data_IF_463724889779
#
_entry.id   IF_463724889779
#
_cell.length_a   1.000
_cell.length_b   1.000
_cell.length_c   1.000
_cell.angle_alpha   90.00
_cell.angle_beta   90.00
_cell.angle_gamma   90.00
#
_symmetry.space_group_name_H-M   'P 1'
#
loop_
_entity.id
_entity.type
_entity.pdbx_description
1 polymer ?
#
# COMPACT_ATOMS: atom_id res chain seq x y z
N UNK A 1 42.20 -54.88 88.04
CA UNK A 1 42.78 -53.87 87.05
C UNK A 1 41.74 -54.08 85.62
N UNK A 2 40.84 -54.33 85.59
CA UNK A 2 39.79 -54.61 84.55
C UNK A 2 38.46 -53.93 84.38
N UNK A 3 38.43 -52.33 84.32
CA UNK A 3 37.60 -51.34 84.33
C UNK A 3 37.10 -50.93 84.01
N UNK A 4 38.94 -50.32 82.87
CA UNK A 4 38.73 -49.50 81.96
C UNK A 4 38.46 -49.55 80.35
N UNK A 5 38.21 -50.88 80.28
CA UNK A 5 38.04 -50.92 78.31
C UNK A 5 37.10 -50.95 77.99
N UNK A 6 35.84 -50.88 78.82
CA UNK A 6 34.17 -51.29 78.26
C UNK A 6 33.76 -49.91 77.95
N UNK A 7 34.38 -48.29 78.76
CA UNK A 7 33.74 -47.36 78.44
C UNK A 7 34.21 -46.80 76.58
N UNK A 8 35.36 -47.32 76.53
CA UNK A 8 36.01 -46.88 75.16
C UNK A 8 35.27 -47.51 74.47
N UNK A 9 35.06 -48.24 74.21
CA UNK A 9 34.05 -49.32 72.90
C UNK A 9 32.79 -48.69 72.78
N UNK A 10 31.98 -48.58 73.85
CA UNK A 10 30.27 -47.71 73.83
C UNK A 10 30.78 -46.52 73.59
N UNK A 11 31.89 -45.62 73.75
CA UNK A 11 31.68 -44.11 72.87
C UNK A 11 31.94 -43.82 71.26
N UNK A 12 32.97 -45.63 70.92
CA UNK A 12 33.14 -45.36 69.46
C UNK A 12 32.01 -45.90 68.69
N UNK A 13 30.87 -46.40 69.17
CA UNK A 13 29.68 -47.29 68.81
C UNK A 13 28.60 -45.84 68.49
N UNK A 14 28.65 -44.62 69.68
CA UNK A 14 28.20 -43.67 69.56
C UNK A 14 28.71 -42.58 68.86
N UNK A 15 29.78 -42.49 68.74
CA UNK A 15 30.34 -41.46 67.67
C UNK A 15 29.71 -42.34 66.02
N UNK A 16 29.87 -43.73 65.44
CA UNK A 16 29.82 -44.00 64.38
C UNK A 16 27.87 -43.87 64.13
N UNK A 17 27.66 -44.44 65.42
CA UNK A 17 26.00 -43.59 65.06
C UNK A 17 25.50 -42.50 64.73
N UNK A 18 26.15 -41.47 64.97
CA UNK A 18 25.87 -39.76 65.21
C UNK A 18 26.82 -39.53 63.52
N UNK A 19 27.40 -40.29 63.11
CA UNK A 19 28.27 -39.76 62.21
C UNK A 19 27.08 -40.24 60.61
N UNK A 20 26.52 -41.22 60.79
CA UNK A 20 25.64 -41.99 60.11
C UNK A 20 24.56 -41.38 59.95
N UNK A 21 23.96 -40.16 60.86
CA UNK A 21 22.53 -39.67 61.12
C UNK A 21 23.11 -38.49 60.16
N UNK A 22 24.07 -38.28 59.83
CA UNK A 22 24.54 -36.72 59.36
C UNK A 22 24.26 -36.48 57.79
N UNK A 23 23.42 -36.47 57.58
CA UNK A 23 23.07 -35.16 56.47
C UNK A 23 21.92 -35.80 55.52
N UNK A 24 20.72 -35.58 55.19
CA UNK A 24 20.14 -35.27 54.19
C UNK A 24 19.72 -33.73 54.55
N UNK A 25 21.74 -33.47 54.17
CA UNK A 25 21.86 -31.79 54.26
C UNK A 25 21.00 -30.83 53.83
N UNK A 26 20.28 -29.96 53.93
CA UNK A 26 19.85 -28.37 52.90
C UNK A 26 20.58 -28.56 52.36
N UNK A 27 21.62 -28.85 51.27
CA UNK A 27 22.17 -28.90 50.77
C UNK A 27 22.14 -29.84 49.03
N UNK A 28 21.60 -31.06 49.27
CA UNK A 28 20.58 -32.26 49.17
C UNK A 28 19.21 -31.50 48.17
N UNK A 29 18.54 -30.72 49.53
CA UNK A 29 17.17 -30.24 49.01
C UNK A 29 17.48 -29.42 48.15
N UNK A 30 18.35 -28.67 48.77
CA UNK A 30 18.21 -27.07 47.16
C UNK A 30 18.97 -27.59 46.05
N UNK A 31 19.93 -28.66 46.25
CA UNK A 31 20.24 -29.28 44.78
C UNK A 31 19.08 -30.17 43.78
N UNK A 32 18.31 -30.78 44.57
CA UNK A 32 17.33 -31.28 43.60
C UNK A 32 16.50 -29.69 43.70
N UNK A 33 16.04 -29.10 44.25
CA UNK A 33 15.25 -28.01 43.49
C UNK A 33 15.71 -26.93 42.59
N UNK A 34 17.04 -27.01 42.68
CA UNK A 34 17.48 -26.16 41.10
C UNK A 34 17.63 -27.11 39.87
N UNK A 35 17.92 -28.26 40.49
CA UNK A 35 18.21 -29.72 39.03
C UNK A 35 16.82 -29.48 38.73
N UNK A 36 15.45 -29.63 39.43
CA UNK A 36 13.75 -29.34 39.30
C UNK A 36 13.81 -28.56 38.59
N UNK A 37 14.28 -27.14 38.63
CA UNK A 37 14.17 -25.86 37.62
C UNK A 37 15.12 -26.00 36.68
N UNK A 38 16.19 -26.72 36.27
CA UNK A 38 16.62 -26.85 35.08
C UNK A 38 16.11 -27.78 34.47
N UNK A 39 15.45 -29.02 34.77
CA UNK A 39 14.88 -30.15 34.52
C UNK A 39 13.69 -29.21 33.17
N UNK A 40 12.51 -28.67 34.32
CA UNK A 40 11.37 -27.72 33.54
C UNK A 40 11.78 -26.84 32.28
N UNK A 41 13.14 -25.94 32.64
CA UNK A 41 13.52 -25.33 31.58
C UNK A 41 13.71 -26.05 30.57
N UNK A 42 14.76 -27.20 30.40
CA UNK A 42 14.55 -27.64 29.82
C UNK A 42 13.77 -28.41 28.49
N UNK A 43 13.04 -28.83 29.23
CA UNK A 43 11.89 -29.40 28.77
C UNK A 43 10.54 -28.46 28.15
N UNK A 44 10.76 -27.18 28.30
CA UNK A 44 10.10 -26.05 28.01
C UNK A 44 11.06 -25.52 26.43
N UNK A 45 12.55 -25.35 26.83
CA UNK A 45 13.18 -25.45 25.45
C UNK A 45 13.24 -26.30 24.03
N UNK A 46 12.80 -27.54 24.85
CA UNK A 46 12.43 -28.65 24.02
C UNK A 46 10.90 -28.97 23.18
N UNK A 47 9.90 -27.81 23.62
CA UNK A 47 8.91 -28.07 23.40
C UNK A 47 9.01 -26.94 22.29
N UNK A 48 9.70 -25.75 22.50
CA UNK A 48 9.74 -24.39 22.01
C UNK A 48 10.74 -24.79 20.27
N UNK A 49 11.87 -25.75 20.41
CA UNK A 49 12.84 -26.13 19.45
C UNK A 49 11.99 -27.04 18.25
N UNK A 50 11.07 -27.87 19.31
CA UNK A 50 10.06 -28.74 18.16
C UNK A 50 9.36 -27.79 17.51
N UNK A 51 8.65 -26.90 18.03
CA UNK A 51 7.46 -25.61 17.42
C UNK A 51 8.71 -24.74 16.78
N UNK A 52 9.51 -24.62 16.82
CA UNK A 52 10.49 -23.99 15.34
C UNK A 52 10.71 -24.58 14.36
N UNK A 53 10.80 -25.94 14.73
CA UNK A 53 11.38 -26.80 13.48
C UNK A 53 10.14 -27.18 12.87
N UNK A 54 8.97 -27.60 13.60
CA UNK A 54 7.90 -27.76 12.90
C UNK A 54 7.32 -26.41 12.05
N UNK A 55 7.43 -25.30 12.57
CA UNK A 55 7.16 -23.93 11.74
C UNK A 55 8.37 -23.38 10.59
N UNK A 56 9.52 -24.23 10.84
CA UNK A 56 10.47 -23.86 9.91
C UNK A 56 10.77 -25.25 8.66
N UNK A 57 9.95 -26.38 9.02
CA UNK A 57 9.69 -27.50 8.19
C UNK A 57 8.71 -27.19 7.36
N UNK A 58 7.47 -26.40 7.74
CA UNK A 58 6.06 -26.14 6.77
C UNK A 58 7.17 -25.17 5.77
N UNK A 59 7.03 -26.15 4.41
CA UNK A 59 7.46 -25.19 3.39
C UNK A 59 6.59 -24.00 3.46
N UNK A 60 6.80 -22.76 3.09
CA UNK A 60 5.92 -21.66 2.70
C UNK A 60 5.36 -22.76 1.79
N UNK A 61 3.87 -22.89 2.14
CA UNK A 61 3.18 -23.09 0.86
C UNK A 61 3.76 -22.34 -0.02
N UNK A 62 4.03 -22.77 -1.15
CA UNK A 62 4.29 -22.17 -2.80
C UNK A 62 2.55 -21.47 -2.72
N UNK A 63 1.86 -20.70 -1.82
CA UNK A 63 1.40 -19.22 -2.23
C UNK A 63 2.23 -18.99 -3.32
N UNK A 64 2.53 -19.86 -4.56
CA UNK A 64 1.95 -18.85 -5.90
C UNK A 64 0.87 -18.17 -5.12
N UNK A 65 1.66 -16.81 -4.54
CA UNK A 65 1.05 -15.48 -3.93
C UNK A 65 -0.32 -15.82 -4.98
N UNK A 66 -1.19 -16.19 -4.74
CA UNK A 66 -2.67 -15.33 -5.13
C UNK A 66 -2.53 -14.61 -4.53
N UNK A 67 -1.75 -13.50 -4.62
CA UNK A 67 -1.46 -12.05 -4.78
C UNK A 67 -2.78 -12.07 -4.13
N UNK A 68 -2.86 -11.86 -3.21
CA UNK A 68 -4.44 -11.12 -2.81
C UNK A 68 -4.43 -9.97 -3.38
N UNK A 69 -5.23 -10.31 -4.52
CA UNK A 69 -5.08 -8.88 -5.45
C UNK A 69 -5.83 -7.75 -4.68
N UNK A 70 -4.76 -6.91 -3.95
CA UNK A 70 -5.73 -6.25 -3.16
C UNK A 70 -7.15 -5.45 -3.41
N UNK A 71 -7.97 -5.87 -3.36
CA UNK A 71 -9.49 -5.57 -3.76
C UNK A 71 -9.61 -3.99 -4.54
N UNK A 72 -8.51 -3.46 -4.58
CA UNK A 72 -8.50 -2.26 -5.36
C UNK A 72 -6.98 -2.28 -6.10
N UNK A 73 -6.41 -3.15 -6.05
CA UNK A 73 -5.58 -2.86 -7.21
C UNK A 73 -5.69 -3.00 -8.59
N UNK A 74 -5.47 -2.54 -9.59
CA UNK A 74 -5.67 -2.51 -11.04
C UNK A 74 -4.36 -2.78 -11.78
N UNK A 75 -4.04 -3.30 -12.75
CA UNK A 75 -3.18 -3.79 -13.34
C UNK A 75 -2.45 -2.19 -13.86
N UNK A 76 -1.44 -2.39 -14.48
CA UNK A 76 -0.70 -1.50 -15.31
C UNK A 76 -1.39 -1.21 -16.75
N UNK A 77 -1.29 0.13 -17.61
CA UNK A 77 -1.49 -0.44 -19.18
C UNK A 77 0.33 0.57 -19.47
N UNK A 78 0.37 -0.47 -20.22
CA UNK A 78 1.85 0.21 -21.17
C UNK A 78 1.96 -0.07 -22.80
N UNK A 79 2.58 0.99 -23.32
CA UNK A 79 2.67 1.21 -25.03
C UNK A 79 3.46 -0.19 -25.47
N UNK A 80 3.91 -0.14 -26.58
CA UNK A 80 4.80 -1.28 -27.41
C UNK A 80 5.92 -1.38 -26.92
N UNK A 81 6.70 -0.21 -26.83
CA UNK A 81 7.95 0.22 -25.49
C UNK A 81 8.31 -0.28 -24.39
N UNK A 82 7.00 -0.02 -23.46
CA UNK A 82 6.92 -0.43 -22.50
C UNK A 82 7.06 0.93 -21.54
N UNK A 83 6.53 1.72 -22.11
CA UNK A 83 6.39 3.29 -21.76
C UNK A 83 4.84 3.17 -20.70
N UNK A 84 4.94 3.71 -19.77
CA UNK A 84 3.36 3.72 -18.94
C UNK A 84 2.34 4.36 -19.60
N UNK A 85 1.36 4.08 -20.26
CA UNK A 85 0.37 4.70 -20.25
C UNK A 85 -1.06 5.04 -18.96
N UNK A 86 -0.33 4.20 -18.55
CA UNK A 86 -1.38 4.47 -16.80
C UNK A 86 -0.48 3.15 -15.80
N UNK A 87 -0.21 3.63 -14.43
CA UNK A 87 0.22 3.22 -13.57
C UNK A 87 -0.82 3.18 -12.51
N UNK A 88 -0.54 2.52 -11.83
CA UNK A 88 -1.67 2.45 -10.48
C UNK A 88 -0.27 2.56 -8.89
N UNK A 89 -0.54 3.64 -8.58
CA UNK A 89 0.40 3.92 -7.82
C UNK A 89 -0.42 4.24 -5.94
N UNK A 90 0.45 3.95 -4.64
CA UNK A 90 0.15 4.50 -3.75
C UNK A 90 -0.05 5.79 -3.54
N UNK A 91 -1.03 6.33 -2.72
CA UNK A 91 -0.97 7.86 -2.43
C UNK A 91 -1.79 7.69 -1.32
N UNK A 92 -1.88 8.75 -0.53
CA UNK A 92 -2.07 8.76 0.88
C UNK A 92 -3.07 10.36 1.18
N UNK A 93 -4.54 10.13 1.30
CA UNK A 93 -5.09 10.86 1.65
C UNK A 93 -5.52 11.59 2.95
N UNK A 94 -5.09 12.66 3.53
CA UNK A 94 -5.39 13.49 4.49
C UNK A 94 -6.71 13.89 4.87
N UNK A 95 -7.17 13.39 5.95
CA UNK A 95 -8.48 13.83 6.67
C UNK A 95 -8.58 14.59 7.86
N UNK A 96 -9.30 15.52 8.40
CA UNK A 96 -9.68 15.74 9.60
C UNK A 96 -11.07 15.36 10.08
N UNK A 97 -11.04 15.01 11.41
CA UNK A 97 -11.55 14.88 12.44
C UNK A 97 -11.87 15.83 12.88
N UNK A 98 -13.35 16.80 13.15
CA UNK A 98 -13.27 18.01 13.45
C UNK A 98 -13.59 17.71 15.30
N UNK A 99 -14.19 16.86 16.11
CA UNK A 99 -14.25 16.36 17.24
C UNK A 99 -12.77 16.31 18.21
N UNK A 100 -11.93 15.57 17.16
CA UNK A 100 -10.72 15.66 17.94
C UNK A 100 -9.67 16.49 17.80
N UNK A 101 -9.94 17.80 17.76
CA UNK A 101 -9.43 19.08 17.42
C UNK A 101 -8.85 19.66 18.64
N UNK A 102 -7.56 19.60 19.22
CA UNK A 102 -7.77 20.21 20.67
C UNK A 102 -7.88 21.65 20.74
N UNK A 103 -7.05 22.35 19.54
CA UNK A 103 -6.86 23.47 19.54
C UNK A 103 -6.67 23.86 17.68
N UNK A 104 -7.87 24.71 17.47
CA UNK A 104 -8.18 24.78 15.81
C UNK A 104 -7.37 25.60 15.41
N UNK A 105 -7.17 27.00 16.26
CA UNK A 105 -6.22 28.40 15.80
C UNK A 105 -5.15 27.39 15.52
N UNK A 106 -4.51 26.89 16.48
CA UNK A 106 -3.07 26.10 16.07
C UNK A 106 -2.88 25.50 14.74
N UNK A 107 -3.66 24.51 14.94
CA UNK A 107 -3.76 23.48 13.48
C UNK A 107 -4.10 23.97 12.42
N UNK A 108 -5.15 25.24 12.41
CA UNK A 108 -5.57 26.09 10.83
C UNK A 108 -4.20 26.95 10.49
N UNK A 109 -3.31 27.83 12.15
CA UNK A 109 -1.80 28.17 11.46
C UNK A 109 -1.15 27.08 10.82
N UNK A 110 -0.86 25.97 11.76
CA UNK A 110 0.01 24.54 10.62
C UNK A 110 -0.01 24.45 9.43
N UNK A 111 -1.59 24.21 9.21
CA UNK A 111 -2.00 24.10 8.06
C UNK A 111 -1.63 24.90 7.00
N UNK A 112 -1.77 26.29 7.55
CA UNK A 112 -1.34 27.27 6.19
C UNK A 112 -0.05 27.13 6.33
N UNK A 113 0.82 27.09 6.91
CA UNK A 113 1.86 27.09 6.50
C UNK A 113 2.60 25.96 5.68
N UNK A 114 2.01 24.75 5.94
CA UNK A 114 2.10 24.00 4.97
C UNK A 114 1.48 24.04 3.52
N UNK A 115 0.23 24.21 3.73
CA UNK A 115 -0.31 24.64 2.23
C UNK A 115 -1.17 25.99 2.01
N UNK A 116 -0.38 26.85 1.79
CA UNK A 116 -0.61 28.08 2.04
C UNK A 116 -2.00 28.76 1.14
N UNK A 117 -1.65 27.88 -0.32
CA UNK A 117 -3.17 28.21 -1.52
C UNK A 117 -4.12 27.82 -1.15
N UNK A 118 -4.88 27.14 0.02
CA UNK A 118 -6.03 26.81 0.38
C UNK A 118 -7.17 27.70 0.52
N UNK A 119 -8.32 27.17 0.36
CA UNK A 119 -9.17 28.10 0.93
C UNK A 119 -9.70 27.91 2.39
N UNK A 120 -9.02 28.52 3.38
CA UNK A 120 -9.28 28.49 4.78
C UNK A 120 -10.47 28.74 5.77
N UNK A 121 -11.23 30.10 4.54
CA UNK A 121 -12.61 29.66 5.11
C UNK A 121 -13.81 29.16 4.87
N UNK A 122 -13.25 27.86 3.79
CA UNK A 122 -14.23 27.01 3.38
C UNK A 122 -13.40 25.61 4.65
N UNK A 123 -12.45 25.66 5.06
CA UNK A 123 -12.04 24.98 5.72
C UNK A 123 -12.73 24.98 7.44
N UNK A 124 -12.88 26.36 7.82
CA UNK A 124 -13.03 26.87 9.29
C UNK A 124 -14.85 26.42 9.36
N UNK A 125 -15.45 26.51 8.06
CA UNK A 125 -16.95 26.11 8.18
C UNK A 125 -16.85 24.77 8.11
N UNK A 126 -16.30 23.61 7.05
CA UNK A 126 -15.88 22.50 7.81
C UNK A 126 -15.76 21.91 9.04
N UNK A 127 -14.56 22.38 10.24
CA UNK A 127 -14.37 22.02 11.34
C UNK A 127 -15.22 22.74 11.89
N UNK A 128 -16.18 23.28 11.61
CA UNK A 128 -17.81 23.72 12.68
C UNK A 128 -18.43 22.61 12.31
N UNK A 129 -18.86 22.15 11.43
CA UNK A 129 -19.77 21.09 11.15
C UNK A 129 -19.66 19.88 12.10
N UNK A 130 -18.42 19.59 12.66
CA UNK A 130 -17.63 18.47 13.67
C UNK A 130 -18.13 17.18 12.77
N UNK A 131 -17.92 17.31 11.45
CA UNK A 131 -17.91 15.98 10.13
C UNK A 131 -16.71 16.00 9.48
N UNK A 132 -15.96 14.54 9.87
CA UNK A 132 -14.89 14.21 9.09
C UNK A 132 -14.94 14.57 7.82
N UNK A 133 -14.00 14.82 7.32
CA UNK A 133 -13.18 15.70 5.56
C UNK A 133 -12.38 15.72 5.23
N UNK A 134 -12.34 15.14 3.96
CA UNK A 134 -10.81 15.15 3.35
C UNK A 134 -10.33 16.39 3.41
N UNK A 135 -8.88 16.61 3.85
CA UNK A 135 -8.03 17.90 4.05
C UNK A 135 -7.56 18.00 2.63
N UNK A 136 -6.83 17.21 1.98
CA UNK A 136 -6.00 17.08 0.68
C UNK A 136 -5.94 15.56 0.14
N UNK A 137 -6.09 15.79 -0.82
CA UNK A 137 -6.08 13.80 -1.48
C UNK A 137 -4.53 13.74 -2.33
N UNK A 138 -3.98 12.46 -2.31
CA UNK A 138 -3.08 12.52 -2.99
C UNK A 138 -1.92 13.40 -2.64
N UNK A 139 -1.63 13.58 -1.27
CA UNK A 139 -0.38 14.35 -0.48
C UNK A 139 1.05 13.67 -1.48
N UNK A 140 1.87 15.12 -1.68
CA UNK A 140 3.44 14.62 -1.58
C UNK A 140 3.93 13.95 -0.78
N UNK A 141 4.85 13.20 -0.94
CA UNK A 141 5.36 12.59 0.60
C UNK A 141 6.48 13.78 1.62
N UNK A 142 6.65 14.99 0.71
CA UNK A 142 7.15 16.27 1.46
C UNK A 142 6.11 16.47 2.86
N UNK A 143 5.27 17.14 1.58
CA UNK A 143 3.67 17.14 2.60
C UNK A 143 3.63 16.64 3.78
N UNK A 144 3.01 15.10 3.46
CA UNK A 144 2.68 14.24 4.55
C UNK A 144 3.77 14.15 5.64
N UNK A 145 4.88 14.48 5.37
CA UNK A 145 5.81 14.10 6.37
C UNK A 145 5.64 15.31 7.04
N UNK A 146 5.66 16.53 6.77
CA UNK A 146 5.32 18.01 7.69
C UNK A 146 3.68 17.59 8.20
N UNK A 147 2.99 17.08 8.23
CA UNK A 147 1.65 16.94 8.66
C UNK A 147 2.01 16.07 9.66
N UNK A 148 2.63 14.89 9.39
CA UNK A 148 3.08 13.99 10.84
C UNK A 148 3.68 14.74 11.79
N UNK A 149 4.71 15.49 11.38
CA UNK A 149 5.17 15.94 12.68
C UNK A 149 4.17 17.12 13.40
N UNK A 150 3.54 17.51 13.11
CA UNK A 150 2.49 18.58 13.51
C UNK A 150 2.16 17.68 15.16
N UNK A 151 2.08 16.00 14.75
CA UNK A 151 1.66 15.15 15.84
C UNK A 151 0.21 15.50 16.23
N UNK A 152 -0.78 15.99 15.63
CA UNK A 152 -1.84 16.20 15.55
C UNK A 152 -2.88 15.00 15.51
N UNK A 153 -4.25 14.93 16.83
CA UNK A 153 -4.79 12.95 16.91
C UNK A 153 -5.33 13.62 15.92
N UNK A 154 -6.17 14.55 15.56
CA UNK A 154 -7.51 14.98 14.83
C UNK A 154 -7.23 14.76 13.13
N UNK A 155 -5.69 14.61 12.78
CA UNK A 155 -5.49 14.07 11.50
C UNK A 155 -5.29 12.65 11.36
N UNK A 156 -6.05 12.33 10.25
CA UNK A 156 -5.71 10.50 9.75
C UNK A 156 -5.46 10.56 8.48
N UNK A 157 -4.97 10.08 8.36
CA UNK A 157 -4.06 9.63 6.74
C UNK A 157 -4.76 8.03 6.67
N UNK A 158 -5.17 7.92 4.86
CA UNK A 158 -5.69 6.81 4.84
C UNK A 158 -5.06 6.30 3.63
N UNK A 159 -4.41 5.44 3.61
CA UNK A 159 -3.49 4.87 1.99
C UNK A 159 -3.95 4.59 1.23
N UNK A 160 -4.74 5.13 -0.11
CA UNK A 160 -5.47 4.23 -1.34
C UNK A 160 -4.51 4.02 -2.41
N UNK A 161 -4.86 3.27 -3.49
CA UNK A 161 -4.30 3.14 -4.82
C UNK A 161 -5.02 4.37 -5.61
N UNK A 162 -4.03 5.06 -5.97
CA UNK A 162 -4.48 5.66 -7.18
C UNK A 162 -3.89 5.18 -8.43
N UNK A 163 -5.23 5.49 -9.48
CA UNK A 163 -4.67 5.51 -11.13
C UNK A 163 -3.49 6.71 -11.55
N UNK A 164 -2.79 7.06 -11.84
CA UNK A 164 -2.05 8.00 -12.25
C UNK A 164 -1.93 7.61 -14.31
N UNK A 165 -1.93 8.74 -14.92
CA UNK A 165 -1.92 8.99 -16.32
C UNK A 165 -0.76 9.81 -16.37
N UNK A 166 0.44 9.24 -17.06
CA UNK A 166 1.75 9.74 -17.26
C UNK A 166 1.65 10.87 -18.50
N UNK A 167 1.10 10.15 -19.48
CA UNK A 167 0.82 10.70 -20.71
C UNK A 167 -0.17 11.68 -21.08
N UNK A 168 -0.82 11.97 -19.49
CA UNK A 168 -1.84 13.23 -19.69
C UNK A 168 -3.14 13.04 -20.58
N UNK A 169 -3.21 13.69 -21.56
CA UNK A 169 -4.05 13.75 -22.56
C UNK A 169 -3.98 13.11 -24.18
N UNK A 170 -2.90 12.55 -24.05
CA UNK A 170 -2.01 12.00 -25.60
C UNK A 170 -2.94 10.67 -25.60
N UNK A 171 -3.52 9.53 -24.92
CA UNK A 171 -4.48 8.42 -24.81
C UNK A 171 -5.54 8.85 -24.20
N UNK A 172 -6.37 10.14 -24.08
CA UNK A 172 -7.24 10.26 -23.61
C UNK A 172 -8.59 9.17 -23.85
N UNK A 173 -8.54 8.55 -25.01
CA UNK A 173 -9.74 8.56 -25.97
C UNK A 173 -9.75 6.76 -26.11
N UNK A 174 -8.45 6.30 -26.40
CA UNK A 174 -8.40 5.30 -25.95
C UNK A 174 -8.09 4.40 -24.65
N UNK A 175 -8.02 4.99 -23.36
CA UNK A 175 -7.63 4.66 -22.13
C UNK A 175 -8.82 4.72 -21.53
N UNK A 176 -9.58 5.89 -21.90
CA UNK A 176 -10.94 6.22 -20.96
C UNK A 176 -10.46 6.27 -19.59
N UNK A 177 -11.53 6.21 -18.99
CA UNK A 177 -11.94 6.55 -17.44
C UNK A 177 -12.04 5.99 -16.54
N UNK A 178 -11.77 5.63 -15.31
CA UNK A 178 -12.57 5.12 -13.88
C UNK A 178 -13.14 5.77 -12.98
N UNK A 179 -13.59 5.67 -12.46
CA UNK A 179 -14.92 6.13 -11.26
C UNK A 179 -14.25 5.89 -10.17
N UNK A 180 -14.76 6.83 -9.23
CA UNK A 180 -14.29 6.23 -7.75
C UNK A 180 -14.21 5.60 -6.81
N UNK A 181 -15.18 4.09 -7.53
CA UNK A 181 -14.86 2.92 -7.08
C UNK A 181 -13.79 2.21 -7.94
N UNK A 182 -13.02 2.60 -8.44
CA UNK A 182 -12.19 1.81 -9.87
C UNK A 182 -12.49 0.85 -10.62
N UNK A 183 -13.52 0.58 -10.85
CA UNK A 183 -14.34 0.49 -12.10
C UNK A 183 -14.25 1.33 -12.98
N UNK A 184 -14.09 0.98 -14.46
CA UNK A 184 -13.96 1.37 -15.94
C UNK A 184 -15.05 2.03 -16.64
N UNK A 185 -15.40 3.44 -16.40
CA UNK A 185 -16.33 3.65 -17.76
C UNK A 185 -16.08 3.82 -18.59
N UNK A 186 -15.41 4.05 -19.09
CA UNK A 186 -15.07 4.54 -20.61
C UNK A 186 -13.32 3.64 -21.18
N UNK A 187 -13.70 3.71 -22.85
CA UNK A 187 -11.98 3.15 -23.65
C UNK A 187 -11.84 1.46 -22.94
N UNK A 188 -10.32 1.37 -22.94
CA UNK A 188 -9.62 0.58 -22.40
C UNK A 188 -10.07 -0.50 -20.71
N UNK A 189 -10.32 0.90 -20.41
CA UNK A 189 -10.65 0.56 -18.77
C UNK A 189 -11.69 0.54 -18.51
N UNK A 190 -12.83 0.40 -19.37
CA UNK A 190 -14.10 -0.09 -19.35
C UNK A 190 -13.97 -1.63 -20.04
N UNK A 191 -13.34 -1.63 -21.44
CA UNK A 191 -13.47 -3.32 -22.01
C UNK A 191 -12.71 -4.12 -21.11
N UNK A 192 -11.37 -3.59 -20.75
CA UNK A 192 -11.01 -4.72 -19.96
C UNK A 192 -10.41 -4.40 -18.74
N UNK A 193 -12.16 -3.71 -17.84
CA UNK A 193 -12.52 -3.79 -16.53
C UNK A 193 -12.17 -4.93 -15.95
N UNK A 194 -12.56 -6.32 -16.15
CA UNK A 194 -12.29 -7.15 -14.99
C UNK A 194 -11.33 -7.78 -15.35
N UNK A 195 -10.46 -7.88 -16.47
CA UNK A 195 -8.84 -8.27 -16.80
C UNK A 195 -7.99 -7.34 -15.77
N UNK A 196 -8.28 -5.95 -16.14
CA UNK A 196 -7.51 -5.22 -15.16
C UNK A 196 -7.58 -5.78 -13.58
N UNK A 197 -8.58 -5.66 -13.09
CA UNK A 197 -8.97 -6.06 -11.83
C UNK A 197 -8.19 -7.24 -11.49
N UNK A 198 -8.14 -8.84 -12.26
CA UNK A 198 -7.85 -10.03 -11.76
C UNK A 198 -6.49 -9.83 -11.86
N UNK A 199 -5.70 -9.17 -12.31
CA UNK A 199 -4.12 -9.74 -12.79
C UNK A 199 -3.48 -8.38 -12.28
N UNK A 200 -2.26 -9.01 -12.30
CA UNK A 200 -1.25 -8.34 -11.40
C UNK A 200 -0.22 -7.57 -12.91
N UNK A 201 -0.27 -8.71 -13.71
CA UNK A 201 0.47 -8.09 -15.21
C UNK A 201 0.03 -7.15 -16.02
N UNK A 202 1.02 -6.23 -16.44
CA UNK A 202 0.52 -5.23 -17.24
C UNK A 202 -0.04 -5.76 -18.36
N UNK A 203 -1.25 -4.79 -18.74
CA UNK A 203 -1.78 -4.88 -20.42
C UNK A 203 -0.71 -4.22 -21.42
N UNK A 204 -0.44 -5.38 -22.10
CA UNK A 204 0.37 -4.22 -22.88
C UNK A 204 -0.16 -4.21 -24.63
N UNK A 205 -0.30 -3.09 -24.78
CA UNK A 205 -1.00 -2.44 -26.01
C UNK A 205 0.00 -2.21 -27.79
N UNK A 206 -0.69 -2.36 -28.47
CA UNK A 206 0.64 -2.04 -29.92
C UNK A 206 0.41 -0.65 -30.40
N UNK A 207 -0.10 0.33 -29.07
CA UNK A 207 0.56 1.88 -29.81
C UNK A 207 1.79 2.08 -29.47
N UNK A 208 2.40 3.18 -30.00
CA UNK A 208 3.37 3.65 -29.64
C UNK A 208 3.42 5.22 -29.61
N UNK A 209 4.29 5.54 -28.27
CA UNK A 209 3.72 6.74 -27.60
C UNK A 209 4.89 8.13 -28.10
N UNK A 210 5.85 7.66 -28.86
CA UNK A 210 6.32 8.67 -30.25
C UNK A 210 5.79 9.42 -31.10
N UNK A 211 5.02 8.18 -32.10
CA UNK A 211 4.33 7.89 -33.19
C UNK A 211 2.77 8.49 -32.63
N UNK A 212 2.58 8.55 -31.41
CA UNK A 212 1.32 9.02 -31.23
C UNK A 212 1.45 10.92 -31.07
N UNK A 213 2.11 10.99 -30.45
CA UNK A 213 2.41 12.86 -29.86
C UNK A 213 2.66 12.96 -31.36
N UNK A 214 3.72 12.60 -31.81
CA UNK A 214 3.87 13.34 -33.56
C UNK A 214 2.44 13.79 -33.98
N UNK A 215 1.30 12.70 -33.86
CA UNK A 215 0.36 12.70 -34.82
C UNK A 215 -0.62 13.62 -34.57
N UNK A 216 -0.67 13.36 -32.47
CA UNK A 216 -1.53 14.78 -32.20
C UNK A 216 -0.89 16.16 -32.68
N UNK A 217 0.25 16.45 -32.24
CA UNK A 217 1.02 17.71 -32.39
C UNK A 217 0.84 18.59 -34.02
N UNK A 218 0.74 17.63 -35.40
CA UNK A 218 0.40 17.71 -36.55
C UNK A 218 -1.07 17.84 -36.32
N UNK A 219 -1.93 17.36 -35.98
CA UNK A 219 -3.56 17.38 -35.97
C UNK A 219 -4.19 18.53 -35.06
N UNK A 220 -3.41 19.23 -34.18
CA UNK A 220 -3.57 20.26 -33.53
C UNK A 220 -2.87 21.50 -33.84
N UNK A 221 -2.04 21.56 -34.65
CA UNK A 221 -1.55 22.42 -35.62
C UNK A 221 -2.67 22.77 -36.59
N UNK A 222 -3.00 21.43 -37.51
CA UNK A 222 -3.56 21.98 -38.55
C UNK A 222 -5.39 22.05 -38.35
N UNK A 223 -6.22 22.47 -37.00
CA UNK A 223 -6.77 21.95 -36.49
C UNK A 223 -7.31 23.72 -36.40
N UNK A 224 -5.69 23.95 -35.76
CA UNK A 224 -6.46 26.08 -35.95
C UNK A 224 -6.07 26.89 -37.56
N UNK A 225 -5.29 25.82 -38.18
CA UNK A 225 -5.18 26.52 -39.38
C UNK A 225 -6.62 25.98 -40.19
N UNK A 226 -7.30 25.28 -39.69
CA UNK A 226 -8.79 24.50 -40.79
C UNK A 226 -9.85 25.02 -39.88
N UNK A 227 -9.72 25.83 -38.87
CA UNK A 227 -11.00 25.87 -37.52
C UNK A 227 -11.51 24.66 -37.79
N UNK A 228 -11.13 23.52 -37.88
CA UNK A 228 -12.44 22.64 -37.64
C UNK A 228 -12.69 21.91 -36.19
N UNK A 229 -13.73 21.31 -36.29
CA UNK A 229 -14.76 21.05 -35.04
C UNK A 229 -13.75 19.93 -34.40
N UNK A 230 -13.24 19.36 -34.81
CA UNK A 230 -12.64 17.91 -34.28
C UNK A 230 -11.85 17.40 -35.62
N UNK A 231 -10.90 16.46 -35.29
CA UNK A 231 -10.14 15.43 -36.38
C UNK A 231 -9.39 14.83 -35.51
N UNK A 232 -9.27 13.43 -36.15
CA UNK A 232 -8.96 12.08 -36.01
C UNK A 232 -7.78 11.21 -37.19
N UNK A 233 -7.00 10.60 -36.56
CA UNK A 233 -5.99 10.12 -37.58
C UNK A 233 -5.95 8.49 -36.76
N UNK A 234 -5.41 7.40 -37.73
CA UNK A 234 -5.68 6.19 -37.30
C UNK A 234 -4.22 5.67 -37.79
N UNK A 235 -3.21 5.23 -37.49
CA UNK A 235 -2.13 4.57 -38.19
C UNK A 235 -2.21 3.08 -37.64
N UNK A 236 -2.29 2.10 -38.91
CA UNK A 236 -2.66 0.65 -39.16
C UNK A 236 -1.00 -0.07 -39.52
N UNK A 237 -0.86 -0.79 -39.10
CA UNK A 237 -0.01 -1.99 -39.31
C UNK A 237 -0.85 -2.98 -40.68
N UNK A 238 -0.63 -2.51 -41.81
CA UNK A 238 -1.45 -3.33 -43.21
C UNK A 238 -1.25 -4.88 -42.95
N UNK A 239 0.15 -5.43 -42.28
CA UNK A 239 0.19 -6.93 -42.80
C UNK A 239 -0.46 -7.60 -41.35
N UNK A 240 -0.41 -7.11 -40.12
CA UNK A 240 -0.95 -7.46 -38.94
C UNK A 240 -2.17 -6.86 -38.42
N UNK A 241 -2.68 -5.87 -38.98
CA UNK A 241 -3.61 -4.98 -38.06
C UNK A 241 -3.35 -4.41 -36.74
N UNK A 242 -2.04 -4.57 -36.37
CA UNK A 242 -1.75 -3.70 -35.34
C UNK A 242 -2.09 -1.92 -35.47
N UNK A 243 -2.70 -1.55 -34.77
CA UNK A 243 -2.97 -0.22 -34.22
C UNK A 243 -1.78 0.85 -33.77
N UNK A 244 -0.96 1.43 -34.29
CA UNK A 244 0.37 1.85 -34.12
C UNK A 244 0.24 3.11 -33.37
N UNK A 245 -1.26 4.09 -33.69
CA UNK A 245 -1.79 5.52 -33.26
C UNK A 245 -2.75 5.54 -33.39
N UNK A 246 -3.89 6.04 -32.51
CA UNK A 246 -5.52 6.33 -32.57
C UNK A 246 -5.82 7.50 -31.85
N UNK A 247 -5.37 8.75 -33.03
CA UNK A 247 -5.96 9.96 -31.76
C UNK A 247 -6.92 10.46 -32.43
N UNK A 248 -7.65 11.12 -31.36
CA UNK A 248 -8.72 11.91 -31.57
C UNK A 248 -8.64 13.74 -31.05
N UNK A 249 -9.43 14.22 -31.48
CA UNK A 249 -9.21 15.62 -30.81
C UNK A 249 -10.42 16.92 -31.49
N UNK A 250 -10.74 17.38 -29.91
CA UNK A 250 -10.31 17.74 -29.07
C UNK A 250 -10.24 16.31 -27.94
N UNK A 251 -8.98 16.91 -27.69
CA UNK A 251 -8.81 16.00 -26.36
C UNK A 251 -8.98 16.25 -24.86
N UNK A 252 -8.60 15.50 -23.96
CA UNK A 252 -8.38 16.02 -22.21
C UNK A 252 -7.66 14.98 -21.33
N UNK A 253 -7.12 15.84 -20.32
CA UNK A 253 -6.33 15.23 -19.50
C UNK A 253 -7.15 14.48 -18.54
N UNK A 254 -6.56 12.73 -18.57
CA UNK A 254 -6.92 12.04 -17.66
C UNK A 254 -6.89 12.30 -15.97
N UNK A 255 -6.22 13.01 -15.68
CA UNK A 255 -5.53 13.55 -14.23
C UNK A 255 -6.69 14.65 -13.91
N UNK A 256 -7.06 15.30 -14.60
CA UNK A 256 -8.01 16.52 -14.41
C UNK A 256 -9.51 16.45 -14.77
N UNK A 257 -10.43 16.05 -14.10
CA UNK A 257 -11.76 15.27 -14.45
C UNK A 257 -12.48 16.40 -14.42
N UNK A 258 -12.64 17.62 -13.28
CA UNK A 258 -13.76 18.34 -12.86
C UNK A 258 -13.84 19.48 -14.24
N UNK A 259 -13.37 19.77 -15.05
CA UNK A 259 -13.03 20.69 -16.29
C UNK A 259 -13.53 20.62 -17.36
N UNK A 260 -14.20 19.22 -18.02
CA UNK A 260 -14.26 18.21 -19.03
C UNK A 260 -15.14 19.02 -19.95
N UNK A 261 -15.08 19.69 -21.18
CA UNK A 261 -16.08 19.78 -22.16
C UNK A 261 -17.14 18.23 -22.17
N UNK A 262 -18.17 18.25 -22.18
CA UNK A 262 -18.97 16.51 -22.61
C UNK A 262 -18.60 16.63 -24.02
N UNK A 263 -17.97 17.66 -25.34
CA UNK A 263 -17.95 17.50 -26.73
C UNK A 263 -16.28 16.30 -26.73
N UNK A 264 -15.60 16.69 -25.73
CA UNK A 264 -14.20 16.32 -25.55
C UNK A 264 -14.12 14.74 -25.62
N UNK A 265 -14.79 14.25 -24.39
CA UNK A 265 -15.42 12.52 -24.15
C UNK A 265 -15.85 11.78 -25.61
N UNK A 266 -15.85 12.50 -26.85
CA UNK A 266 -16.21 11.80 -28.09
C UNK A 266 -14.88 11.73 -28.47
N UNK A 267 -15.02 10.12 -28.41
CA UNK A 267 -13.71 9.39 -29.54
C UNK A 267 -13.86 9.48 -30.66
N UNK A 268 -13.44 10.24 -31.58
CA UNK A 268 -13.97 10.57 -33.53
C UNK A 268 -13.73 9.75 -34.15
N UNK A 269 -12.41 8.76 -33.81
CA UNK A 269 -11.91 7.87 -34.15
C UNK A 269 -13.18 6.12 -34.78
N UNK A 270 -13.83 6.60 -33.48
CA UNK A 270 -14.83 5.29 -33.47
C UNK A 270 -16.25 5.79 -33.32
N UNK A 271 -16.75 6.96 -32.88
CA UNK A 271 -18.03 7.10 -32.95
C UNK A 271 -18.47 8.50 -33.60
N UNK A 272 -17.32 8.96 -34.56
CA UNK A 272 -17.33 10.48 -35.16
C UNK A 272 -18.39 10.40 -35.99
N UNK A 273 -19.57 11.05 -35.99
CA UNK A 273 -19.90 10.59 -36.97
C UNK A 273 -20.37 11.95 -37.39
N UNK A 274 -21.19 11.73 -38.02
CA UNK A 274 -21.16 13.04 -38.96
C UNK A 274 -22.06 14.21 -38.63
#
# INVERSE_FOLDING_TARGET
MEMNNKKNIFLEEYENEFSYKKSKTNLDIQFNRIAFIFFVFLVISIIYSIQLLHLGSLKPKDNQKSLTVNKNHRADILDRNGNYLVKTVKSIDIGINPIEVIDKKKLLINLQLIFPNKNYAEIIKKLEKNKFFYFEKKISSENYEKIMLLGDKSIKSEEKLTRIYPQKNLFSHIIGQIDDDNKGISGLEKSFNEKLKQTSEPLKLTVDTDIQFLIREELVKFQSIFRSKGSTAILMNVNNGEIISMVSYPDFDLNKREKIVDLNFINRATKGXX
#
